data_IF_651054970568
#
_entry.id   IF_651054970568
#
_cell.length_a   1.000
_cell.length_b   1.000
_cell.length_c   1.000
_cell.angle_alpha   90.00
_cell.angle_beta   90.00
_cell.angle_gamma   90.00
#
_symmetry.space_group_name_H-M   'P 1'
#
loop_
_entity.id
_entity.type
_entity.pdbx_description
1 polymer ?
#
# COMPACT_ATOMS: atom_id res chain seq x y z
N UNK A 1 13.57 58.41 -41.40
CA UNK A 1 12.89 57.89 -39.97
C UNK A 1 11.79 56.75 -40.66
N UNK A 2 12.74 55.36 -40.23
CA UNK A 2 11.62 54.07 -40.61
C UNK A 2 12.01 53.24 -39.30
N UNK A 3 11.27 52.96 -38.60
CA UNK A 3 11.59 52.60 -36.95
C UNK A 3 10.75 51.12 -36.99
N UNK A 4 11.73 50.04 -37.34
CA UNK A 4 11.90 48.82 -37.06
C UNK A 4 11.38 48.43 -35.43
N UNK A 5 9.99 48.10 -35.57
CA UNK A 5 8.94 47.61 -34.20
C UNK A 5 9.54 46.49 -34.38
N UNK A 6 10.76 45.34 -33.70
CA UNK A 6 10.95 44.56 -33.16
C UNK A 6 9.24 43.52 -31.91
N UNK A 7 8.45 43.09 -32.53
CA UNK A 7 7.54 42.06 -31.60
C UNK A 7 8.13 41.37 -30.79
N UNK A 8 8.42 40.96 -29.87
CA UNK A 8 8.86 40.30 -29.06
C UNK A 8 7.56 39.48 -28.12
N UNK A 9 7.27 37.95 -28.88
CA UNK A 9 6.58 37.24 -28.60
C UNK A 9 6.90 36.51 -27.00
N UNK A 10 6.66 36.55 -25.96
CA UNK A 10 7.21 36.06 -25.10
C UNK A 10 6.32 34.56 -24.90
N UNK A 11 6.87 34.00 -25.03
CA UNK A 11 6.48 32.23 -24.85
C UNK A 11 6.71 32.21 -23.46
N UNK A 12 5.10 32.50 -22.36
CA UNK A 12 4.67 32.13 -21.06
C UNK A 12 4.52 30.36 -21.46
N UNK A 13 5.31 29.28 -20.85
CA UNK A 13 5.11 28.39 -20.95
C UNK A 13 4.53 28.37 -19.40
N UNK A 14 3.28 27.76 -19.73
CA UNK A 14 2.23 27.36 -18.64
C UNK A 14 2.91 26.11 -18.43
N UNK A 15 3.59 25.77 -17.14
CA UNK A 15 3.74 24.70 -16.38
C UNK A 15 2.58 24.69 -15.76
N UNK A 16 1.87 24.00 -16.53
CA UNK A 16 0.93 22.65 -15.97
C UNK A 16 1.49 21.77 -15.37
N UNK A 17 1.80 21.73 -14.06
CA UNK A 17 2.16 20.53 -13.50
C UNK A 17 1.33 19.83 -13.83
N UNK A 18 1.79 18.65 -14.70
CA UNK A 18 1.13 17.47 -15.05
C UNK A 18 1.51 16.96 -13.37
N UNK A 19 -0.01 16.21 -12.96
CA UNK A 19 -0.29 15.22 -11.49
C UNK A 19 0.86 14.35 -12.27
N UNK A 20 1.78 13.60 -11.99
CA UNK A 20 2.38 12.81 -12.85
C UNK A 20 1.43 11.04 -12.11
N UNK A 21 0.99 10.56 -13.04
CA UNK A 21 0.18 9.52 -13.13
C UNK A 21 0.48 8.73 -12.81
N UNK A 22 0.02 7.98 -11.88
CA UNK A 22 0.55 6.98 -11.27
C UNK A 22 0.61 5.45 -12.26
N UNK A 23 1.59 4.40 -12.09
CA UNK A 23 2.08 3.82 -12.75
C UNK A 23 0.81 3.05 -13.69
N UNK A 24 1.63 2.03 -14.90
CA UNK A 24 0.29 1.65 -15.41
C UNK A 24 0.24 0.08 -14.76
N UNK A 25 -1.17 -0.52 -14.63
CA UNK A 25 -1.51 -1.45 -13.98
C UNK A 25 -3.00 -1.33 -13.09
N UNK A 26 -3.13 -2.22 -12.46
CA UNK A 26 -4.24 -1.75 -11.34
C UNK A 26 -3.18 -2.76 -9.96
N UNK A 27 -3.31 -2.49 -8.59
CA UNK A 27 -2.98 -2.44 -7.46
C UNK A 27 -3.44 -2.18 -6.33
N UNK A 28 -3.44 -2.13 -5.24
CA UNK A 28 -4.08 -1.87 -3.91
C UNK A 28 -3.16 -1.64 -3.13
N UNK A 29 -3.37 -0.49 -2.25
CA UNK A 29 -2.38 0.11 -1.40
C UNK A 29 -3.04 0.43 -0.10
N UNK A 30 -2.34 0.15 1.39
CA UNK A 30 -3.44 0.69 2.31
C UNK A 30 -3.62 2.30 2.31
N UNK A 31 -4.99 2.28 2.92
CA UNK A 31 -5.34 4.05 2.99
C UNK A 31 -4.63 4.72 3.92
N UNK A 32 -4.27 6.03 3.59
CA UNK A 32 -3.65 6.62 4.70
C UNK A 32 -4.88 7.61 5.43
N UNK A 33 -5.13 8.22 6.62
CA UNK A 33 -6.20 9.15 7.01
C UNK A 33 -6.49 10.58 6.06
N UNK A 34 -5.45 10.56 5.55
CA UNK A 34 -5.49 11.88 4.22
C UNK A 34 -6.27 11.09 3.70
N UNK A 35 -6.74 10.17 3.06
CA UNK A 35 -7.80 9.92 1.98
C UNK A 35 -6.57 8.81 0.99
N UNK A 36 -7.65 8.31 -0.32
CA UNK A 36 -6.96 7.87 -1.22
C UNK A 36 -6.28 9.08 -2.52
N UNK A 37 -5.20 8.52 -3.13
CA UNK A 37 -4.83 9.18 -3.72
C UNK A 37 -6.06 9.42 -5.20
N UNK A 38 -5.90 10.27 -6.17
CA UNK A 38 -7.03 10.79 -6.38
C UNK A 38 -7.50 9.31 -7.98
N UNK A 39 -8.68 9.47 -8.10
CA UNK A 39 -9.01 7.81 -9.04
C UNK A 39 -8.38 6.81 -8.29
N UNK A 40 -8.47 6.79 -7.52
CA UNK A 40 -8.52 5.38 -6.35
C UNK A 40 -9.95 5.06 -5.87
N UNK A 41 -10.28 4.12 -5.90
CA UNK A 41 -11.42 3.91 -5.01
C UNK A 41 -11.11 2.92 -3.50
N UNK A 42 -12.35 3.33 -2.53
CA UNK A 42 -11.95 3.17 -1.17
C UNK A 42 -12.42 1.10 -1.56
N UNK A 43 -11.87 0.76 -0.72
CA UNK A 43 -12.22 -0.90 0.18
C UNK A 43 -12.10 -0.65 1.75
N UNK A 44 -12.52 -1.38 1.99
CA UNK A 44 -12.52 -1.77 3.82
C UNK A 44 -12.72 -3.14 4.53
N UNK A 45 -11.73 -3.75 5.04
CA UNK A 45 -11.80 -5.30 5.86
C UNK A 45 -12.27 -5.13 7.27
N UNK A 46 -13.10 -5.36 8.10
CA UNK A 46 -12.93 -5.43 9.37
C UNK A 46 -12.61 -6.96 10.00
N UNK A 47 -11.48 -6.68 10.59
CA UNK A 47 -11.03 -8.27 10.90
C UNK A 47 -11.29 -8.98 12.12
N UNK A 48 -12.60 -9.22 12.58
CA UNK A 48 -12.54 -10.13 14.31
C UNK A 48 -11.77 -10.71 14.44
N UNK A 49 -10.48 -10.06 15.11
CA UNK A 49 -9.30 -10.66 15.94
C UNK A 49 -9.67 -11.00 16.99
N UNK A 50 -8.67 -12.16 17.90
CA UNK A 50 -9.85 -13.14 18.91
C UNK A 50 -9.79 -12.16 20.22
N UNK A 51 -11.03 -12.64 20.64
CA UNK A 51 -12.01 -11.69 21.71
C UNK A 51 -11.18 -12.18 23.06
N UNK A 52 -10.52 -12.60 23.32
CA UNK A 52 -9.98 -13.09 24.73
C UNK A 52 -8.39 -13.12 24.85
N UNK A 53 -7.36 -11.94 24.78
CA UNK A 53 -6.53 -11.86 25.08
C UNK A 53 -5.56 -11.35 23.77
N UNK A 54 -6.37 -10.15 23.29
CA UNK A 54 -6.15 -9.96 21.90
C UNK A 54 -4.47 -8.71 22.57
N UNK A 55 -3.31 -9.22 21.31
CA UNK A 55 -2.09 -8.49 21.40
C UNK A 55 -2.01 -7.76 20.09
N UNK A 56 -2.55 -7.24 19.32
CA UNK A 56 -2.61 -6.15 18.52
C UNK A 56 -1.46 -5.34 18.80
N UNK A 57 -0.85 -4.64 18.21
CA UNK A 57 0.26 -3.94 17.68
C UNK A 57 0.10 -2.65 16.95
N UNK A 58 0.50 -1.20 17.24
CA UNK A 58 0.00 -0.22 16.09
C UNK A 58 1.35 0.51 16.66
N UNK A 59 1.82 1.04 15.68
CA UNK A 59 2.84 2.22 15.42
C UNK A 59 2.00 2.74 16.51
N UNK A 60 2.51 3.89 17.29
CA UNK A 60 1.89 4.99 17.62
C UNK A 60 2.18 6.64 16.95
N UNK A 61 0.78 6.84 17.13
CA UNK A 61 0.75 8.12 15.89
C UNK A 61 0.90 7.76 14.57
N UNK A 62 0.32 6.38 14.55
CA UNK A 62 0.12 6.11 12.90
C UNK A 62 -0.59 6.97 11.94
N UNK A 63 -0.37 6.53 10.92
CA UNK A 63 -1.45 7.45 9.29
C UNK A 63 -2.38 6.56 8.86
N UNK A 64 -1.94 5.12 9.16
CA UNK A 64 -3.54 4.13 8.94
C UNK A 64 -4.87 4.93 8.81
N UNK A 65 -5.60 4.80 7.67
CA UNK A 65 -6.92 4.48 7.75
C UNK A 65 -7.87 3.56 8.29
N UNK A 66 -7.99 3.35 9.63
CA UNK A 66 -8.96 2.26 10.30
C UNK A 66 -8.91 2.69 11.65
N UNK A 67 -9.03 1.80 12.26
CA UNK A 67 -9.56 1.00 13.60
C UNK A 67 -9.00 -0.01 14.41
N UNK A 68 -7.49 0.15 15.05
CA UNK A 68 -6.78 -0.95 15.38
C UNK A 68 -6.81 -1.42 16.91
N UNK A 69 -8.06 -1.89 17.58
CA UNK A 69 -7.87 -2.14 18.93
C UNK A 69 -7.89 -3.58 19.01
N UNK A 70 -8.94 -4.07 19.73
CA UNK A 70 -9.62 -5.67 19.68
C UNK A 70 -9.26 -6.00 18.03
N UNK A 71 -10.67 -5.84 17.45
CA UNK A 71 -10.76 -6.27 16.03
C UNK A 71 -9.96 -5.02 15.28
N UNK A 72 -9.90 -5.14 14.00
CA UNK A 72 -9.30 -4.27 13.11
C UNK A 72 -10.05 -4.32 11.60
N UNK A 73 -10.24 -2.95 11.77
CA UNK A 73 -11.11 -2.22 10.35
C UNK A 73 -9.16 -1.27 9.89
N UNK A 74 -9.09 -2.55 8.31
CA UNK A 74 -8.49 -1.60 7.44
C UNK A 74 -9.13 -1.13 5.70
N UNK A 75 -8.56 -0.01 6.00
CA UNK A 75 -9.25 0.82 4.19
C UNK A 75 -8.06 0.52 3.40
N UNK A 76 -8.48 0.65 2.57
CA UNK A 76 -7.82 0.30 1.35
C UNK A 76 -8.19 0.78 0.12
N UNK A 77 -6.68 1.63 -0.26
CA UNK A 77 -6.97 2.18 -1.77
C UNK A 77 -6.50 1.54 -2.74
N UNK A 78 -7.51 1.38 -4.50
CA UNK A 78 -7.46 0.36 -5.14
C UNK A 78 -7.78 1.25 -6.25
N UNK A 79 -6.42 1.29 -7.61
CA UNK A 79 -6.74 1.74 -8.87
C UNK A 79 -7.04 0.41 -9.21
N UNK A 80 -8.42 0.86 -10.21
CA UNK A 80 -9.28 -0.71 -10.30
C UNK A 80 -8.64 -0.61 -12.16
N UNK A 81 -8.37 0.89 -12.47
CA UNK A 81 -8.18 0.97 -14.25
C UNK A 81 -7.21 0.73 -13.86
N UNK A 82 -6.52 0.08 -15.23
CA UNK A 82 -5.07 -0.28 -16.21
C UNK A 82 -3.99 1.02 -16.73
N UNK A 83 -5.04 2.10 -16.67
CA UNK A 83 -4.95 3.11 -17.29
C UNK A 83 -3.57 3.81 -16.32
N UNK A 84 -2.71 4.46 -17.12
CA UNK A 84 -1.63 5.07 -16.42
C UNK A 84 -0.37 5.66 -17.36
N UNK A 85 0.98 6.42 -16.29
CA UNK A 85 1.73 6.26 -16.72
C UNK A 85 2.94 5.28 -16.42
N UNK A 86 3.66 4.88 -17.64
CA UNK A 86 5.13 4.03 -17.69
C UNK A 86 4.53 2.69 -16.66
N UNK A 87 6.05 2.31 -16.65
CA UNK A 87 5.90 1.45 -15.36
C UNK A 87 6.21 1.10 -13.94
N UNK A 88 6.04 0.84 -13.18
CA UNK A 88 6.63 0.81 -11.43
C UNK A 88 7.98 0.80 -11.56
N UNK A 89 8.50 1.84 -10.91
CA UNK A 89 10.39 2.04 -10.84
C UNK A 89 11.00 0.74 -10.20
N UNK A 90 11.72 0.08 -10.29
CA UNK A 90 12.95 -0.60 -9.95
C UNK A 90 12.89 -0.06 -8.59
N UNK A 91 13.35 -1.52 -7.69
CA UNK A 91 13.63 -1.04 -6.45
C UNK A 91 13.40 -2.05 -4.85
N UNK A 92 12.80 -2.10 -4.06
CA UNK A 92 13.00 -3.21 -3.78
C UNK A 92 11.57 -2.48 -2.08
N UNK A 93 10.47 -2.80 -2.07
CA UNK A 93 9.14 -2.78 -2.18
C UNK A 93 7.88 -3.40 -2.90
N UNK A 94 6.29 -3.42 -1.60
CA UNK A 94 5.19 -4.63 -2.06
C UNK A 94 4.64 -2.92 -2.03
N UNK A 95 3.52 -3.84 -2.84
CA UNK A 95 1.79 -3.51 -2.86
C UNK A 95 1.25 -4.32 -2.69
N UNK A 96 -0.14 -4.43 -2.29
CA UNK A 96 -1.03 -5.55 -2.51
C UNK A 96 -1.81 -5.68 -4.05
N UNK A 97 -1.67 -6.99 -4.32
CA UNK A 97 -2.60 -7.43 -5.79
C UNK A 97 -3.73 -7.15 -6.10
N UNK A 98 -4.58 -6.43 -7.15
CA UNK A 98 -5.50 -5.81 -7.12
C UNK A 98 -6.35 -7.07 -8.41
N UNK A 99 -7.29 -7.83 -8.75
CA UNK A 99 -7.60 -8.77 -9.56
C UNK A 99 -6.47 -9.97 -10.02
N UNK A 100 -6.29 -10.43 -10.92
CA UNK A 100 -5.62 -11.70 -11.23
C UNK A 100 -4.53 -11.90 -11.13
N UNK A 101 -3.01 -10.68 -11.22
CA UNK A 101 -1.85 -10.61 -12.01
C UNK A 101 -1.64 -9.21 -10.98
N UNK A 102 -0.30 -9.13 -10.89
CA UNK A 102 0.53 -8.46 -10.23
C UNK A 102 0.55 -7.37 -11.21
N UNK A 103 1.24 -6.09 -11.41
CA UNK A 103 1.99 -5.34 -12.53
C UNK A 103 3.13 -5.48 -13.05
N UNK A 104 4.06 -5.43 -14.03
CA UNK A 104 4.77 -5.60 -14.70
C UNK A 104 5.93 -5.70 -14.11
N UNK A 105 7.03 -6.53 -13.74
CA UNK A 105 8.26 -6.23 -13.07
C UNK A 105 7.94 -6.83 -11.32
N UNK A 106 6.86 -6.91 -10.81
CA UNK A 106 6.22 -7.74 -9.39
C UNK A 106 6.09 -8.88 -9.76
N UNK A 107 6.83 -9.60 -8.67
CA UNK A 107 6.68 -11.02 -8.19
C UNK A 107 5.18 -11.53 -7.50
N UNK A 108 4.94 -11.96 -7.72
CA UNK A 108 3.34 -12.38 -7.16
C UNK A 108 3.73 -13.34 -5.60
N UNK A 109 2.89 -13.02 -4.16
CA UNK A 109 2.92 -13.88 -2.90
C UNK A 109 2.02 -13.63 -1.95
N UNK A 110 1.67 -14.19 -1.03
CA UNK A 110 0.64 -14.35 -0.19
C UNK A 110 0.99 -14.12 1.29
N UNK A 111 0.18 -12.94 2.53
CA UNK A 111 0.34 -13.23 3.56
C UNK A 111 -1.17 -13.83 4.56
N UNK A 112 -1.20 -15.17 4.96
CA UNK A 112 -2.71 -15.72 5.48
C UNK A 112 -2.51 -15.95 6.66
N UNK A 113 -3.66 -15.46 7.36
CA UNK A 113 -3.99 -14.99 8.48
C UNK A 113 -5.42 -16.01 8.76
N UNK A 114 -4.83 -17.00 10.28
CA UNK A 114 -6.11 -17.55 10.41
C UNK A 114 -6.82 -16.55 11.47
N UNK A 115 -7.83 -16.36 10.96
CA UNK A 115 -8.87 -15.51 11.97
C UNK A 115 -9.41 -16.51 12.97
N UNK A 116 -10.49 -15.64 13.93
CA UNK A 116 -11.00 -16.59 14.95
C UNK A 116 -11.68 -17.51 14.43
N UNK A 117 -11.95 -19.06 14.86
CA UNK A 117 -12.74 -19.92 14.29
C UNK A 117 -14.22 -19.88 14.86
N UNK A 118 -14.42 -18.71 16.25
CA UNK A 118 -15.88 -19.09 17.15
C UNK A 118 -16.36 -17.60 16.91
N UNK A 119 -17.26 -17.61 16.71
CA UNK A 119 -18.65 -16.19 16.42
C UNK A 119 -18.03 -15.11 15.06
N UNK A 120 -16.99 -15.55 14.77
CA UNK A 120 -16.83 -14.51 13.54
C UNK A 120 -17.49 -13.67 12.73
N UNK A 121 -17.12 -12.07 13.07
CA UNK A 121 -18.27 -11.18 12.54
C UNK A 121 -17.34 -10.24 11.55
N UNK A 122 -16.21 -11.34 10.67
CA UNK A 122 -15.54 -10.60 9.51
C UNK A 122 -16.57 -10.03 8.67
N UNK A 123 -16.17 -8.58 8.28
CA UNK A 123 -16.85 -7.75 7.55
C UNK A 123 -15.96 -6.99 6.19
N UNK A 124 -16.54 -6.95 5.09
CA UNK A 124 -15.92 -6.14 3.92
C UNK A 124 -16.86 -6.07 2.90
N UNK A 125 -15.85 -4.73 2.24
CA UNK A 125 -16.60 -3.82 1.23
C UNK A 125 -16.37 -3.12 0.43
N UNK A 126 -16.65 -2.58 -0.59
CA UNK A 126 -15.93 -1.74 -1.60
C UNK A 126 -14.69 -2.36 -2.31
N UNK A 127 -14.02 -1.36 -2.71
CA UNK A 127 -12.94 -2.31 -3.56
C UNK A 127 -11.39 -2.74 -3.03
N UNK A 128 -11.21 -4.02 -2.83
CA UNK A 128 -10.15 -4.39 -1.94
C UNK A 128 -9.07 -5.01 -2.39
N UNK A 129 -7.91 -5.45 -2.37
CA UNK A 129 -7.02 -6.40 -2.54
C UNK A 129 -7.67 -7.74 -3.19
N UNK A 130 -6.93 -8.57 -3.88
CA UNK A 130 -7.20 -9.50 -4.28
C UNK A 130 -7.03 -10.76 -2.71
N UNK A 131 -7.47 -11.59 -2.74
CA UNK A 131 -7.46 -12.44 -1.39
C UNK A 131 -8.97 -13.06 -1.07
N UNK A 132 -8.59 -13.85 -0.03
CA UNK A 132 -10.07 -14.50 0.70
C UNK A 132 -9.93 -13.83 1.94
N UNK A 133 -11.58 -13.53 2.15
CA UNK A 133 -11.63 -13.09 3.36
C UNK A 133 -13.61 -13.05 4.03
N UNK A 134 -13.23 -14.40 4.21
CA UNK A 134 -14.50 -15.26 4.70
C UNK A 134 -13.81 -15.23 6.27
N UNK A 135 -13.94 -17.06 6.19
CA UNK A 135 -13.58 -17.12 7.91
C UNK A 135 -12.41 -16.73 8.30
N UNK A 136 -11.12 -16.62 7.51
CA UNK A 136 -9.65 -16.65 7.05
C UNK A 136 -9.77 -15.79 6.62
N UNK A 137 -8.40 -14.56 6.87
CA UNK A 137 -7.74 -13.61 5.80
C UNK A 137 -6.55 -14.21 4.79
N UNK A 138 -6.55 -13.81 3.30
CA UNK A 138 -5.61 -14.15 2.64
C UNK A 138 -5.57 -12.70 1.75
N UNK A 139 -4.83 -12.27 2.01
CA UNK A 139 -3.93 -11.08 1.41
C UNK A 139 -3.14 -11.15 0.02
N UNK A 140 -3.01 -11.51 -1.63
CA UNK A 140 -1.89 -11.38 -2.28
C UNK A 140 -1.17 -10.07 -2.24
N UNK A 141 -0.24 -9.82 -2.79
CA UNK A 141 0.92 -9.29 -2.78
C UNK A 141 1.97 -9.51 -4.14
N UNK A 142 2.40 -8.21 -4.33
CA UNK A 142 3.29 -7.89 -5.45
C UNK A 142 4.49 -7.06 -4.93
N UNK A 143 5.46 -7.84 -5.27
CA UNK A 143 7.08 -7.44 -4.73
C UNK A 143 8.22 -7.06 -5.84
N UNK A 144 9.04 -5.91 -5.42
CA UNK A 144 9.99 -5.33 -6.61
C UNK A 144 11.04 -6.31 -5.40
N UNK A 145 12.02 -6.74 -6.16
CA UNK A 145 13.10 -6.53 -5.47
C UNK A 145 14.44 -6.46 -6.49
N UNK A 146 14.47 -5.43 -7.91
CA UNK A 146 15.13 -5.81 -8.75
C UNK A 146 15.77 -4.20 -8.84
N UNK A 147 16.26 -3.34 -7.62
CA UNK A 147 16.63 -2.66 -7.37
C UNK A 147 17.06 -2.25 -5.91
N UNK A 148 17.83 -1.01 -5.50
CA UNK A 148 18.10 -0.87 -4.42
C UNK A 148 16.69 0.13 -3.57
N UNK A 149 16.88 0.14 -2.34
CA UNK A 149 15.62 0.82 -1.47
C UNK A 149 16.52 2.58 -0.94
N UNK A 150 18.24 2.64 -1.34
CA UNK A 150 18.65 3.67 -0.78
C UNK A 150 18.76 4.65 -2.21
N UNK A 151 18.19 3.94 -3.88
CA UNK A 151 17.84 4.29 -4.60
C UNK A 151 16.56 5.62 -5.12
N UNK A 152 16.79 6.68 -4.83
CA UNK A 152 15.19 7.86 -5.31
C UNK A 152 14.14 6.83 -6.21
N UNK A 153 13.50 6.53 -6.35
CA UNK A 153 12.19 6.48 -7.25
C UNK A 153 10.91 7.53 -7.38
N UNK A 154 10.93 7.73 -9.07
CA UNK A 154 9.70 8.60 -9.09
C UNK A 154 8.45 8.01 -8.95
N UNK A 155 7.32 8.80 -7.88
CA UNK A 155 6.25 8.21 -7.81
C UNK A 155 5.73 9.86 -8.04
N UNK A 156 4.14 9.42 -8.14
CA UNK A 156 3.43 10.86 -7.67
C UNK A 156 3.57 11.32 -6.37
N UNK A 157 3.57 12.48 -6.08
CA UNK A 157 3.78 12.96 -4.63
C UNK A 157 3.25 14.33 -4.16
N UNK A 158 1.79 14.33 -4.93
CA UNK A 158 0.64 15.32 -4.73
C UNK A 158 0.25 14.71 -3.21
N UNK A 159 -0.40 13.40 -2.97
CA UNK A 159 -0.96 12.99 -1.78
C UNK A 159 -0.41 11.90 -1.04
N UNK A 160 -0.47 12.05 -0.12
CA UNK A 160 0.54 10.82 1.31
C UNK A 160 -0.05 9.13 0.69
N UNK A 161 0.96 8.62 0.59
CA UNK A 161 0.47 7.34 0.06
C UNK A 161 1.50 5.63 1.12
N UNK A 162 1.56 4.82 0.87
CA UNK A 162 1.72 3.53 1.72
C UNK A 162 2.01 2.97 0.69
N UNK A 163 3.60 2.57 0.89
CA UNK A 163 4.33 1.10 0.18
C UNK A 163 4.57 0.16 1.55
N UNK A 164 4.97 -0.99 1.12
CA UNK A 164 4.96 -2.02 2.62
C UNK A 164 6.89 -2.74 1.92
N UNK A 165 7.16 -2.37 3.11
CA UNK A 165 8.92 -3.34 3.46
C UNK A 165 8.75 -4.76 2.86
N UNK A 166 10.30 -4.98 2.21
CA UNK A 166 10.30 -5.56 1.44
C UNK A 166 11.44 -7.11 1.80
N UNK A 167 12.37 -6.63 1.84
CA UNK A 167 13.83 -7.39 2.15
C UNK A 167 14.95 -6.15 2.71
N UNK A 168 14.54 -5.04 2.37
CA UNK A 168 15.34 -4.15 2.89
C UNK A 168 14.87 -2.76 3.55
N UNK A 169 15.13 -1.90 4.41
CA UNK A 169 14.76 -0.65 4.43
C UNK A 169 13.48 0.10 3.61
N UNK A 170 13.19 1.15 4.10
CA UNK A 170 12.20 1.43 3.11
C UNK A 170 12.31 2.04 2.01
N UNK A 171 11.83 1.75 0.56
CA UNK A 171 12.25 2.42 -0.59
C UNK A 171 12.26 3.91 -0.37
N UNK A 172 13.09 4.66 -0.78
CA UNK A 172 13.48 6.32 -0.88
C UNK A 172 12.43 6.46 -2.25
N UNK A 173 11.91 7.28 -1.95
CA UNK A 173 10.73 7.93 -3.00
C UNK A 173 11.28 9.52 -3.35
N UNK A 174 11.34 9.80 -4.51
CA UNK A 174 11.69 12.14 -4.76
C UNK A 174 10.39 12.19 -4.19
N UNK A 175 10.80 13.49 -3.50
CA UNK A 175 9.66 14.73 -3.08
C UNK A 175 9.09 14.72 -1.49
N UNK A 176 9.27 13.60 -1.06
CA UNK A 176 8.86 12.57 0.01
C UNK A 176 9.78 12.30 0.89
N UNK A 177 9.27 11.95 1.97
CA UNK A 177 9.74 11.84 3.14
C UNK A 177 9.39 10.19 3.49
N UNK A 178 9.82 9.41 4.25
CA UNK A 178 9.43 8.57 4.93
C UNK A 178 9.52 7.99 6.17
N UNK A 179 8.21 7.72 6.86
CA UNK A 179 8.39 7.18 8.61
C UNK A 179 8.17 5.63 8.44
N UNK A 180 8.59 4.46 8.71
CA UNK A 180 8.12 3.31 8.76
C UNK A 180 6.83 3.22 9.87
N UNK A 181 6.04 2.50 9.86
CA UNK A 181 4.51 2.23 10.75
C UNK A 181 4.91 0.85 10.69
N UNK A 182 4.35 0.19 11.99
CA UNK A 182 3.73 -1.51 11.92
C UNK A 182 2.59 -1.47 12.15
N UNK A 183 2.26 -2.51 11.76
CA UNK A 183 0.99 -3.54 12.14
C UNK A 183 1.64 -5.23 12.79
N UNK A 184 1.28 -5.30 13.88
CA UNK A 184 1.23 -6.59 14.36
C UNK A 184 -0.20 -7.25 14.71
N UNK A 185 -0.46 -8.64 13.85
CA UNK A 185 -1.89 -8.57 14.15
C UNK A 185 -1.83 -10.01 14.88
N UNK A 186 -2.64 -9.90 16.04
CA UNK A 186 -2.75 -10.85 17.01
C UNK A 186 -4.12 -11.47 16.46
N UNK A 187 -3.74 -13.28 15.87
CA UNK A 187 -5.10 -14.07 15.68
C UNK A 187 -5.33 -15.24 16.39
N UNK A 188 -5.54 -16.32 15.96
CA UNK A 188 -5.88 -17.27 16.55
C UNK A 188 -4.69 -17.69 17.34
N UNK A 189 -5.19 -18.27 19.04
CA UNK A 189 -3.97 -18.69 19.58
C UNK A 189 -4.02 -20.39 19.74
N UNK A 190 -4.97 -20.68 19.42
CA UNK A 190 -5.14 -22.55 19.78
C UNK A 190 -4.99 -23.14 17.72
N UNK A 191 -4.15 -23.66 16.94
CA UNK A 191 -4.16 -24.26 16.02
C UNK A 191 -4.01 -23.31 15.11
N UNK A 192 -3.08 -22.09 15.26
CA UNK A 192 -2.78 -21.09 14.07
C UNK A 192 -1.85 -21.85 12.75
N UNK A 193 -2.54 -21.82 11.68
CA UNK A 193 -2.28 -22.13 10.62
C UNK A 193 -1.76 -20.77 9.53
N UNK A 194 -1.58 -19.60 10.34
CA UNK A 194 -0.61 -18.29 10.06
C UNK A 194 0.25 -18.70 8.83
N UNK A 195 0.41 -18.24 7.72
CA UNK A 195 1.43 -18.87 6.74
C UNK A 195 1.85 -17.72 5.59
N UNK A 196 2.92 -17.91 5.12
CA UNK A 196 3.85 -16.80 4.47
C UNK A 196 3.70 -17.39 3.06
N UNK A 197 3.85 -16.80 1.44
CA UNK A 197 4.11 -17.57 0.60
C UNK A 197 4.60 -16.77 -0.78
N UNK A 198 5.67 -17.11 -1.30
CA UNK A 198 6.18 -16.30 -2.55
C UNK A 198 6.35 -14.56 -2.16
N UNK A 199 6.26 -13.89 -2.67
CA UNK A 199 7.29 -13.00 -2.78
C UNK A 199 6.12 -11.83 -2.23
N UNK A 200 6.00 -11.59 -0.90
CA UNK A 200 4.97 -10.61 0.05
C UNK A 200 5.91 -9.65 0.98
N UNK A 201 5.46 -8.79 1.65
CA UNK A 201 6.07 -7.83 2.82
C UNK A 201 6.67 -8.30 3.75
N UNK A 202 8.14 -7.53 4.24
CA UNK A 202 8.29 -8.11 5.79
C UNK A 202 7.53 -8.62 6.34
N UNK A 203 8.12 -9.86 6.82
CA UNK A 203 6.89 -10.49 8.13
C UNK A 203 7.87 -10.98 8.99
N UNK A 204 8.01 -10.49 10.37
CA UNK A 204 8.75 -10.99 11.27
C UNK A 204 8.02 -11.34 13.02
N UNK A 205 6.87 -11.59 12.65
CA UNK A 205 6.41 -12.38 13.77
C UNK A 205 6.76 -13.76 14.28
N UNK A 206 6.07 -14.31 15.31
CA UNK A 206 6.52 -15.22 15.76
C UNK A 206 5.00 -16.20 16.54
N UNK A 207 5.01 -16.49 15.39
CA UNK A 207 2.85 -16.97 15.50
C UNK A 207 1.95 -16.13 15.22
N UNK A 208 2.20 -15.05 14.98
CA UNK A 208 1.55 -13.34 15.00
C UNK A 208 2.18 -13.57 13.30
N UNK A 209 1.42 -12.48 12.82
CA UNK A 209 1.95 -11.64 11.18
C UNK A 209 2.15 -10.43 11.43
N UNK A 210 3.47 -9.53 11.95
CA UNK A 210 4.10 -8.62 11.99
C UNK A 210 4.28 -7.84 10.32
N UNK A 211 3.73 -6.87 9.87
CA UNK A 211 3.78 -6.29 8.72
C UNK A 211 4.32 -5.25 8.96
N UNK A 212 5.47 -4.47 8.31
CA UNK A 212 6.14 -3.15 7.90
C UNK A 212 5.59 -2.26 6.78
N UNK A 213 5.48 -1.02 7.50
CA UNK A 213 5.21 -0.25 5.98
C UNK A 213 5.23 0.77 6.33
N UNK A 214 5.42 1.65 4.91
CA UNK A 214 6.41 3.21 4.80
C UNK A 214 5.24 4.00 4.30
N UNK A 215 4.99 4.75 4.83
CA UNK A 215 4.44 6.21 4.96
C UNK A 215 5.11 7.19 4.39
N UNK A 216 4.31 7.55 3.24
CA UNK A 216 5.59 8.49 2.19
C UNK A 216 4.31 9.92 2.24
N UNK A 217 4.90 11.34 2.66
CA UNK A 217 4.31 12.48 2.74
C UNK A 217 5.26 13.23 1.90
N UNK A 218 4.80 13.74 1.09
CA UNK A 218 5.06 15.33 0.74
C UNK A 218 6.33 15.66 1.53
N UNK A 219 7.14 16.96 0.66
CA UNK A 219 8.15 17.92 1.23
C UNK A 219 7.41 19.61 0.84
#
# INVERSE_FOLDING_TARGET
MEGSTILLVTLLSLCVGLSEAWPSGTYSMVAPRTGCPSGFKVGWRYQDNEDAGTQNRITTDHHFQGFFFNDMISYYCSKTSSSGSGSWPRGNYCIMRYGSHCPSGFSSGSVYWDDEDTYNMNGKGGYLPSGSFDSDTRINYCCRSDGSSKSYISLPHTDPFYLMRYTSSCQRVSGMSVREEVIEMDDEDTLNSDSVSGSHPMESGSGNHRLYYCYYTPY
#
